data_IF_303023189859
#
_entry.id   IF_303023189859
#
_cell.length_a   1.000
_cell.length_b   1.000
_cell.length_c   1.000
_cell.angle_alpha   90.00
_cell.angle_beta   90.00
_cell.angle_gamma   90.00
#
_symmetry.space_group_name_H-M   'P 1'
#
loop_
_entity.id
_entity.type
_entity.pdbx_description
1 polymer ?
#
# COMPACT_ATOMS: atom_id res chain seq x y z
N UNK A 1 -14.30 8.74 5.51
CA UNK A 1 -16.04 8.39 5.29
C UNK A 1 -16.40 8.51 3.77
N UNK A 2 -17.28 7.27 3.20
CA UNK A 2 -17.62 7.31 1.90
C UNK A 2 -19.31 7.49 1.82
N UNK A 3 -20.08 7.85 0.91
CA UNK A 3 -21.55 7.75 0.84
C UNK A 3 -21.18 6.25 0.02
N UNK A 4 -22.20 5.09 0.61
CA UNK A 4 -22.85 4.49 0.36
C UNK A 4 -24.29 3.82 0.16
N UNK A 5 -24.95 2.87 -0.69
CA UNK A 5 -25.98 2.65 -0.50
C UNK A 5 -26.49 1.95 1.19
N UNK A 6 -27.24 2.63 1.65
CA UNK A 6 -27.57 2.27 3.29
C UNK A 6 -27.84 0.72 2.98
N UNK A 7 -28.62 -0.18 2.49
CA UNK A 7 -28.76 -1.69 2.27
C UNK A 7 -27.17 -2.07 2.02
N UNK A 8 -26.25 -1.72 1.54
CA UNK A 8 -25.23 -2.38 1.08
C UNK A 8 -24.17 -2.28 2.37
N UNK A 9 -24.14 -0.69 3.21
CA UNK A 9 -23.78 -0.30 4.34
C UNK A 9 -23.69 -1.30 5.34
N UNK A 10 -25.37 -1.78 5.20
CA UNK A 10 -25.90 -2.77 6.02
C UNK A 10 -25.50 -3.92 5.94
N UNK A 11 -25.03 -4.79 4.67
CA UNK A 11 -24.67 -5.96 4.46
C UNK A 11 -23.08 -6.13 4.33
N UNK A 12 -22.74 -5.03 4.45
CA UNK A 12 -21.04 -4.67 4.80
C UNK A 12 -20.19 -5.24 6.06
N UNK A 13 -21.71 -4.73 6.82
CA UNK A 13 -21.61 -4.64 8.60
C UNK A 13 -20.17 -4.72 8.77
N UNK A 14 -19.80 -5.30 9.98
CA UNK A 14 -17.94 -5.30 10.57
C UNK A 14 -17.26 -6.27 9.53
N UNK A 15 -17.72 -6.93 8.54
CA UNK A 15 -16.53 -8.07 8.09
C UNK A 15 -15.78 -6.90 7.50
N UNK A 16 -14.23 -8.19 7.57
CA UNK A 16 -13.05 -8.06 7.29
C UNK A 16 -12.92 -7.73 5.46
N UNK A 17 -12.14 -6.69 5.07
CA UNK A 17 -12.34 -6.91 3.82
C UNK A 17 -11.01 -7.78 2.97
N UNK A 18 -11.35 -8.04 1.68
CA UNK A 18 -10.32 -9.34 1.37
C UNK A 18 -11.10 -10.27 0.27
N UNK A 19 -10.56 -10.66 -0.62
CA UNK A 19 -11.52 -11.50 -1.61
C UNK A 19 -12.55 -12.58 -1.37
N UNK A 20 -13.59 -12.44 -2.34
CA UNK A 20 -14.29 -13.46 -1.88
C UNK A 20 -15.20 -13.70 -3.57
N UNK A 21 -15.66 -14.63 -3.49
CA UNK A 21 -16.81 -15.28 -4.97
C UNK A 21 -17.92 -15.47 -4.80
N UNK A 22 -18.53 -14.79 -4.10
CA UNK A 22 -20.14 -15.20 -4.20
C UNK A 22 -20.45 -13.10 -4.34
N UNK A 23 -21.23 -12.89 -5.11
CA UNK A 23 -21.60 -11.69 -5.46
C UNK A 23 -23.02 -11.13 -4.51
N UNK A 24 -22.63 -10.15 -3.94
CA UNK A 24 -23.73 -9.34 -3.50
C UNK A 24 -25.10 -8.72 -4.53
N UNK A 25 -26.35 -9.40 -3.52
CA UNK A 25 -27.05 -8.61 -4.28
C UNK A 25 -27.77 -7.83 -3.50
N UNK A 26 -28.31 -7.02 -4.02
CA UNK A 26 -29.07 -6.24 -3.09
C UNK A 26 -31.05 -6.18 -3.67
N UNK A 27 -32.11 -5.68 -2.82
CA UNK A 27 -33.35 -5.36 -2.85
C UNK A 27 -33.92 -7.21 -2.68
N UNK A 28 -33.74 -8.04 -1.60
CA UNK A 28 -33.47 -8.90 -1.66
C UNK A 28 -33.03 -10.15 -2.95
N UNK A 29 -32.05 -10.09 -3.11
CA UNK A 29 -31.65 -11.25 -4.41
C UNK A 29 -31.36 -10.52 -5.86
N UNK A 30 -31.98 -9.44 -5.93
CA UNK A 30 -32.44 -9.13 -7.58
C UNK A 30 -31.34 -7.90 -8.38
N UNK A 31 -30.58 -7.29 -7.53
CA UNK A 31 -30.03 -6.32 -8.05
C UNK A 31 -28.97 -6.74 -7.77
N UNK A 32 -28.01 -6.43 -8.88
CA UNK A 32 -26.28 -6.89 -8.38
C UNK A 32 -25.57 -5.51 -8.61
N UNK A 33 -24.91 -5.64 -7.29
CA UNK A 33 -24.08 -4.44 -6.56
C UNK A 33 -22.92 -3.99 -7.20
N UNK A 34 -22.41 -5.09 -7.31
CA UNK A 34 -21.12 -5.41 -8.16
C UNK A 34 -19.61 -5.28 -6.65
N UNK A 35 -20.41 -5.72 -5.84
CA UNK A 35 -19.83 -6.04 -4.55
C UNK A 35 -19.97 -7.51 -4.44
N UNK A 36 -18.76 -7.77 -3.35
CA UNK A 36 -18.74 -9.63 -2.69
C UNK A 36 -18.78 -9.81 -1.74
N UNK A 37 -19.23 -10.90 -1.21
CA UNK A 37 -19.07 -11.52 0.53
C UNK A 37 -18.66 -12.65 0.53
N UNK A 38 -18.21 -13.22 1.73
CA UNK A 38 -18.12 -14.43 2.36
C UNK A 38 -19.21 -14.56 3.55
N UNK A 39 -20.11 -15.58 3.93
CA UNK A 39 -20.49 -15.41 5.31
C UNK A 39 -20.19 -16.65 5.86
N UNK A 40 -19.21 -17.61 4.90
CA UNK A 40 -18.05 -18.61 5.72
C UNK A 40 -16.90 -17.87 6.25
N UNK A 41 -16.62 -16.86 5.55
CA UNK A 41 -15.38 -16.45 5.83
C UNK A 41 -15.67 -14.97 6.87
N UNK A 42 -16.42 -14.69 6.42
CA UNK A 42 -16.87 -13.47 6.85
C UNK A 42 -16.25 -12.11 6.41
N UNK A 43 -16.29 -11.93 5.08
CA UNK A 43 -15.40 -11.53 4.07
C UNK A 43 -16.37 -9.61 3.18
N UNK A 44 -15.79 -9.28 2.80
CA UNK A 44 -16.20 -8.35 2.05
C UNK A 44 -15.61 -7.82 1.43
N UNK A 45 -15.93 -8.18 -0.26
CA UNK A 45 -15.00 -7.29 -1.42
C UNK A 45 -16.06 -6.31 -1.95
N UNK A 46 -15.46 -4.78 -1.71
CA UNK A 46 -16.62 -3.78 -2.84
C UNK A 46 -16.09 -3.98 -4.30
N UNK A 47 -16.67 -2.95 -4.71
CA UNK A 47 -16.76 -2.84 -6.10
C UNK A 47 -15.40 -2.22 -6.74
N UNK A 48 -15.14 -3.15 -7.83
CA UNK A 48 -13.66 -2.56 -8.92
C UNK A 48 -13.31 -1.12 -8.99
N UNK A 49 -14.50 -0.44 -9.14
CA UNK A 49 -14.07 0.82 -9.42
C UNK A 49 -13.81 1.66 -8.10
N UNK A 50 -13.64 1.21 -7.00
CA UNK A 50 -13.50 1.82 -5.72
C UNK A 50 -12.86 1.34 -4.81
N UNK A 51 -11.78 -0.26 -5.10
CA UNK A 51 -11.62 -1.07 -4.46
C UNK A 51 -10.19 -0.39 -3.73
N UNK A 52 -9.21 0.17 -4.54
CA UNK A 52 -7.90 0.90 -4.36
C UNK A 52 -7.99 2.09 -3.17
N UNK A 53 -9.14 2.55 -3.81
CA UNK A 53 -10.00 3.71 -2.61
C UNK A 53 -9.93 3.60 -1.02
N UNK A 54 -10.56 1.64 -1.40
CA UNK A 54 -10.74 1.02 0.04
C UNK A 54 -9.33 0.69 0.35
N UNK A 55 -8.20 0.26 -0.12
CA UNK A 55 -7.30 -0.18 0.19
C UNK A 55 -6.40 0.90 0.84
N UNK A 56 -6.61 2.49 -0.15
CA UNK A 56 -5.82 3.33 0.33
C UNK A 56 -6.31 3.77 2.15
N UNK A 57 -7.17 3.60 1.75
CA UNK A 57 -8.32 4.13 3.08
C UNK A 57 -7.67 3.25 4.71
N UNK A 58 -8.19 2.23 4.24
CA UNK A 58 -7.56 1.18 5.15
C UNK A 58 -6.41 1.18 5.55
N UNK A 59 -4.93 1.20 4.50
CA UNK A 59 -3.58 1.62 4.76
C UNK A 59 -3.59 3.00 6.01
N UNK A 60 -4.09 3.61 5.60
CA UNK A 60 -4.01 5.09 5.92
C UNK A 60 -4.85 5.31 7.52
N UNK A 61 -5.78 4.13 7.84
CA UNK A 61 -6.45 3.87 9.07
C UNK A 61 -5.24 3.40 9.78
N UNK A 62 -4.76 1.73 9.31
CA UNK A 62 -3.48 1.52 10.39
C UNK A 62 -2.22 1.79 10.17
N UNK A 63 -1.72 2.90 9.88
CA UNK A 63 -0.73 3.64 10.05
C UNK A 63 -0.75 4.56 11.00
N UNK A 64 -2.19 5.49 10.79
CA UNK A 64 -2.93 6.56 11.76
C UNK A 64 -3.29 5.69 13.20
N UNK A 65 -3.55 4.47 13.31
CA UNK A 65 -4.11 4.44 14.55
C UNK A 65 -3.83 2.85 14.87
N UNK A 66 -2.52 3.09 15.58
CA UNK A 66 -1.56 1.95 16.71
C UNK A 66 -2.24 2.32 18.00
N UNK A 67 -2.96 2.54 18.43
CA UNK A 67 -3.69 2.38 19.42
C UNK A 67 -2.67 3.04 21.00
N UNK A 68 -2.20 4.26 20.72
CA UNK A 68 -1.80 5.28 21.60
C UNK A 68 -2.56 5.92 21.93
N UNK A 69 -2.54 5.72 23.66
CA UNK A 69 -2.73 6.44 24.61
C UNK A 69 -2.80 8.08 24.81
N UNK A 70 -3.30 8.63 24.85
CA UNK A 70 -3.38 10.25 24.87
C UNK A 70 -4.05 10.53 26.33
N UNK A 71 -2.90 10.82 26.59
CA UNK A 71 -3.34 11.00 28.41
C UNK A 71 -3.60 12.51 28.48
N UNK A 72 -4.00 13.80 27.30
CA UNK A 72 -4.59 15.06 27.55
C UNK A 72 -6.48 14.83 27.49
N UNK A 73 -6.66 13.98 26.54
CA UNK A 73 -7.93 13.84 25.87
C UNK A 73 -8.72 12.83 27.04
N UNK A 74 -7.62 11.38 27.47
CA UNK A 74 -7.95 10.43 28.60
C UNK A 74 -8.59 9.59 27.82
N UNK A 75 -8.15 9.61 26.50
CA UNK A 75 -8.52 8.46 25.19
C UNK A 75 -7.50 7.43 24.97
N UNK A 76 -7.90 6.27 24.69
CA UNK A 76 -7.16 5.49 23.92
C UNK A 76 -7.90 5.19 22.67
N UNK A 77 -6.74 5.45 21.51
CA UNK A 77 -6.79 5.15 20.24
C UNK A 77 -7.42 3.61 19.79
N UNK A 78 -8.21 3.62 18.84
CA UNK A 78 -7.94 1.88 18.79
C UNK A 78 -6.93 1.29 18.05
N UNK A 79 -6.45 0.20 17.80
CA UNK A 79 -5.18 -0.34 17.67
C UNK A 79 -5.45 -1.17 16.39
N UNK A 80 -5.76 -0.42 15.06
CA UNK A 80 -6.04 -0.87 13.62
C UNK A 80 -5.20 -1.76 12.88
N UNK A 81 -5.16 -2.94 12.76
CA UNK A 81 -4.22 -3.87 11.76
C UNK A 81 -4.69 -4.19 10.62
N UNK A 82 -3.40 -4.89 9.84
CA UNK A 82 -3.39 -5.21 8.37
C UNK A 82 -2.93 -6.46 9.25
N UNK A 83 -3.06 -7.67 8.47
CA UNK A 83 -2.34 -9.23 8.66
C UNK A 83 -3.28 -10.05 7.61
N UNK A 84 -1.73 -10.84 6.92
CA UNK A 84 -2.09 -11.42 5.65
C UNK A 84 -3.15 -12.88 6.03
N UNK A 85 -3.85 -12.40 7.05
CA UNK A 85 -5.04 -13.79 7.44
C UNK A 85 -6.64 -12.83 8.42
N UNK A 86 -7.86 -13.83 7.70
CA UNK A 86 -8.81 -13.28 8.44
C UNK A 86 -8.97 -14.27 10.01
N UNK A 87 -9.53 -13.81 10.62
CA UNK A 87 -9.73 -14.70 12.39
C UNK A 87 -10.58 -15.41 11.86
N UNK A 88 -10.86 -16.83 12.95
CA UNK A 88 -11.29 -18.04 12.36
C UNK A 88 -12.80 -17.82 12.44
N UNK A 89 -13.53 -16.72 13.40
CA UNK A 89 -14.64 -16.29 13.34
C UNK A 89 -15.27 -15.03 13.94
N UNK A 90 -16.14 -14.49 13.37
CA UNK A 90 -16.87 -12.98 13.50
C UNK A 90 -17.13 -12.10 14.84
N UNK A 91 -16.47 -13.29 16.11
CA UNK A 91 -16.47 -12.85 17.56
C UNK A 91 -14.84 -12.48 17.41
N UNK A 92 -14.12 -12.57 16.84
CA UNK A 92 -13.10 -12.34 17.26
C UNK A 92 -13.05 -10.75 17.88
N UNK A 93 -12.04 -10.28 19.02
CA UNK A 93 -11.85 -9.52 19.03
C UNK A 93 -10.25 -8.83 18.79
N UNK A 94 -9.53 -9.25 17.64
CA UNK A 94 -8.12 -8.77 16.79
C UNK A 94 -8.58 -7.34 16.05
N UNK A 95 -7.73 -6.69 16.15
CA UNK A 95 -8.62 -5.51 15.51
C UNK A 95 -8.14 -5.28 14.00
N UNK A 96 -7.95 -6.34 13.59
CA UNK A 96 -7.78 -6.96 11.89
C UNK A 96 -8.51 -6.10 11.35
N UNK A 97 -8.26 -5.70 9.93
CA UNK A 97 -9.28 -4.85 9.42
C UNK A 97 -9.52 -5.76 8.01
N UNK A 98 -8.25 -6.32 7.54
CA UNK A 98 -8.44 -6.49 6.05
C UNK A 98 -7.14 -7.54 5.62
N UNK A 99 -7.32 -8.45 5.21
CA UNK A 99 -6.09 -9.08 4.41
C UNK A 99 -5.03 -8.28 3.41
N UNK A 100 -4.05 -8.64 4.02
CA UNK A 100 -2.71 -7.17 3.60
C UNK A 100 -2.80 -7.76 2.13
N UNK A 101 -2.09 -9.32 1.62
CA UNK A 101 -2.07 -9.45 0.38
C UNK A 101 -3.11 -8.78 -0.86
N UNK A 102 -4.15 -8.97 -0.75
CA UNK A 102 -5.53 -8.37 -0.82
C UNK A 102 -5.60 -7.26 -1.56
N UNK A 103 -4.97 -6.19 0.22
CA UNK A 103 -5.38 -4.79 -0.39
C UNK A 103 -4.32 -4.74 -1.20
N UNK A 104 -3.12 -4.90 -1.13
CA UNK A 104 -1.72 -4.59 -2.06
C UNK A 104 -2.22 -4.67 -3.42
N UNK A 105 -3.02 -6.06 -3.75
CA UNK A 105 -3.83 -6.23 -5.48
C UNK A 105 -4.83 -5.35 -5.57
N UNK A 106 -5.64 -5.06 -4.38
CA UNK A 106 -6.51 -3.62 -5.10
C UNK A 106 -6.06 -2.68 -5.28
N UNK A 107 -4.76 -2.23 -4.08
CA UNK A 107 -4.19 -0.86 -4.80
C UNK A 107 -3.68 -1.06 -6.11
N UNK A 108 -2.73 -1.86 -6.56
CA UNK A 108 -2.34 -1.98 -7.89
C UNK A 108 -3.38 -1.93 -9.42
N UNK A 109 -4.37 -2.49 -8.88
CA UNK A 109 -5.89 -2.89 -9.22
C UNK A 109 -6.69 -1.96 -10.23
N UNK A 110 -6.82 -0.90 -9.17
CA UNK A 110 -7.39 0.83 -8.87
C UNK A 110 -6.58 1.43 -8.50
N UNK A 111 -5.72 2.33 -9.70
CA UNK A 111 -4.64 3.04 -9.07
C UNK A 111 -5.44 4.74 -8.57
N UNK A 112 -5.11 5.73 -8.30
CA UNK A 112 -5.77 6.90 -7.68
C UNK A 112 -6.10 7.59 -8.96
N UNK A 113 -6.93 7.92 -8.59
CA UNK A 113 -7.81 8.64 -9.98
C UNK A 113 -7.69 10.01 -9.39
N UNK A 114 -8.55 10.66 -10.27
CA UNK A 114 -8.49 12.62 -10.30
C UNK A 114 -9.91 12.47 -8.51
N UNK A 115 -10.85 11.62 -8.69
CA UNK A 115 -11.73 11.85 -7.81
C UNK A 115 -11.24 12.11 -6.25
N UNK A 116 -10.46 10.55 -6.15
CA UNK A 116 -9.81 10.16 -4.93
C UNK A 116 -8.34 11.34 -4.53
N UNK A 117 -8.29 12.42 -5.70
CA UNK A 117 -7.30 12.98 -5.37
C UNK A 117 -7.91 14.28 -4.76
N UNK A 118 -9.28 14.54 -5.17
CA UNK A 118 -10.03 15.82 -5.14
C UNK A 118 -10.43 15.73 -3.73
N UNK A 119 -10.65 13.92 -3.47
CA UNK A 119 -11.15 13.99 -2.36
C UNK A 119 -10.33 14.30 -0.81
N UNK A 120 -8.87 13.84 -1.03
CA UNK A 120 -8.22 13.81 -0.66
C UNK A 120 -8.11 15.66 -0.04
N UNK A 121 -8.11 16.52 -1.14
CA UNK A 121 -7.88 18.14 -0.97
C UNK A 121 -8.74 18.22 -0.03
N UNK A 122 -10.37 18.09 -0.77
CA UNK A 122 -11.25 18.75 -0.02
C UNK A 122 -11.58 18.58 1.75
N UNK A 123 -10.83 16.79 1.80
CA UNK A 123 -10.67 16.45 3.14
C UNK A 123 -9.74 17.01 4.54
N UNK A 124 -8.83 17.53 3.86
CA UNK A 124 -7.43 18.16 4.01
C UNK A 124 -7.80 19.63 4.65
N UNK A 125 -8.60 20.51 3.64
CA UNK A 125 -9.16 21.64 3.99
C UNK A 125 -9.84 21.93 5.23
N UNK A 126 -10.93 20.28 5.64
CA UNK A 126 -11.58 20.82 7.00
C UNK A 126 -10.82 19.86 7.90
N UNK A 127 -9.86 18.93 8.04
CA UNK A 127 -9.37 17.88 8.84
C UNK A 127 -7.76 17.93 8.92
N UNK A 128 -6.89 19.12 8.38
CA UNK A 128 -5.61 19.70 8.52
C UNK A 128 -4.71 18.28 8.03
N UNK A 129 -5.04 16.99 8.04
CA UNK A 129 -4.24 15.77 7.75
C UNK A 129 -4.63 15.49 6.38
N UNK A 130 -3.70 14.73 5.48
CA UNK A 130 -3.64 14.01 4.49
C UNK A 130 -3.63 12.46 4.84
N UNK A 131 -4.54 11.97 3.36
CA UNK A 131 -3.65 10.61 3.46
C UNK A 131 -2.63 10.38 2.55
N UNK A 132 -1.33 10.56 2.97
CA UNK A 132 -0.48 9.85 2.64
C UNK A 132 -0.36 8.85 1.26
N UNK A 133 -0.88 7.88 1.29
CA UNK A 133 -1.18 6.89 -0.01
C UNK A 133 -1.75 7.05 -0.94
N UNK A 134 -2.79 8.29 -0.96
CA UNK A 134 -3.25 8.77 -1.84
C UNK A 134 -2.26 9.94 -2.83
N UNK A 135 -1.48 10.62 -2.36
CA UNK A 135 -0.81 11.94 -2.28
C UNK A 135 0.70 11.34 -3.07
N UNK A 136 0.67 10.15 -2.66
CA UNK A 136 2.34 9.15 -3.11
C UNK A 136 1.56 7.46 -2.98
N UNK A 137 1.18 7.10 -3.75
CA UNK A 137 1.12 5.91 -3.81
C UNK A 137 1.72 4.69 -3.36
N UNK A 138 2.75 5.32 -4.20
CA UNK A 138 4.25 4.40 -3.89
C UNK A 138 4.53 3.94 -2.98
N UNK A 139 4.30 4.48 -1.37
CA UNK A 139 4.24 4.64 0.00
C UNK A 139 3.39 3.06 0.80
N UNK A 140 2.78 2.85 -0.25
CA UNK A 140 2.27 1.59 0.28
C UNK A 140 3.19 0.39 0.32
N UNK A 141 3.82 0.32 -1.24
CA UNK A 141 4.66 -0.98 -0.97
C UNK A 141 6.03 -0.54 0.05
N UNK A 142 6.58 1.10 0.08
CA UNK A 142 7.77 0.65 0.96
C UNK A 142 7.31 0.92 2.55
N UNK A 143 5.64 0.69 2.80
CA UNK A 143 5.72 0.47 3.92
C UNK A 143 5.19 -1.16 4.08
N UNK A 144 4.24 -1.48 3.55
CA UNK A 144 3.20 -2.79 3.34
C UNK A 144 3.79 -3.87 2.88
N UNK A 145 4.42 -3.40 1.08
CA UNK A 145 5.26 -4.32 0.47
C UNK A 145 6.37 -5.39 1.17
N UNK A 146 6.53 -6.73 0.23
CA UNK A 146 7.73 -6.97 0.52
C UNK A 146 8.90 -6.84 -0.85
N UNK A 147 8.37 -6.53 -1.85
CA UNK A 147 9.16 -6.56 -3.02
C UNK A 147 8.04 -4.97 -4.01
N UNK A 148 8.97 -4.38 -4.44
CA UNK A 148 8.14 -2.54 -4.78
C UNK A 148 8.92 -2.24 -6.00
N UNK A 149 7.57 -2.48 -7.16
CA UNK A 149 8.08 -2.70 -8.63
C UNK A 149 8.46 -0.85 -8.38
N UNK A 150 9.44 -0.44 -9.25
CA UNK A 150 10.20 0.99 -9.42
C UNK A 150 11.03 1.45 -7.92
N UNK A 151 10.90 0.65 -6.83
CA UNK A 151 12.11 1.15 -6.00
C UNK A 151 13.28 0.08 -6.58
N UNK A 152 14.01 0.34 -7.28
CA UNK A 152 15.59 -1.16 -6.95
C UNK A 152 15.83 -1.12 -5.62
N UNK A 153 15.39 -2.60 -5.59
CA UNK A 153 16.18 -2.66 -4.26
C UNK A 153 17.53 -2.73 -4.33
N UNK A 154 18.29 -2.31 -2.91
CA UNK A 154 19.90 -2.28 -3.05
C UNK A 154 20.46 -3.87 -3.28
N UNK A 155 21.46 -4.07 -3.81
CA UNK A 155 22.55 -5.19 -3.87
C UNK A 155 22.55 -5.85 -1.98
N UNK A 156 22.24 -6.91 -1.97
CA UNK A 156 22.59 -8.00 -0.61
C UNK A 156 23.32 -9.20 -0.87
N UNK A 157 24.90 -8.90 -0.40
CA UNK A 157 25.73 -7.84 0.54
C UNK A 157 26.17 -7.13 -0.94
N UNK A 158 26.18 -5.99 -0.46
CA UNK A 158 27.46 -5.02 -1.32
C UNK A 158 28.54 -4.50 -0.30
N UNK A 159 29.83 -4.97 -1.35
CA UNK A 159 31.40 -4.34 -0.39
C UNK A 159 31.91 -3.86 -1.36
N UNK A 160 32.72 -2.56 -0.90
CA UNK A 160 33.57 -1.56 -1.56
C UNK A 160 34.81 -1.50 -0.92
N UNK A 161 36.32 -2.45 -1.47
CA UNK A 161 36.99 -2.43 -0.81
C UNK A 161 38.68 -1.56 -1.52
N UNK A 162 38.89 -1.00 -0.64
CA UNK A 162 40.51 -0.75 -1.83
C UNK A 162 41.44 -1.32 -1.83
N UNK A 163 42.03 -1.75 -2.66
CA UNK A 163 42.97 -2.72 -3.05
C UNK A 163 44.26 -1.94 -3.40
N UNK A 164 44.05 -0.56 -3.78
CA UNK A 164 45.73 0.20 -3.84
C UNK A 164 44.84 1.65 -3.75
N UNK A 165 46.39 2.67 -4.40
CA UNK A 165 45.84 3.91 -4.55
C UNK A 165 44.83 4.51 -5.78
N UNK A 166 44.76 3.39 -6.67
CA UNK A 166 43.67 3.82 -8.05
C UNK A 166 43.09 2.26 -8.51
N UNK A 167 42.59 1.32 -7.44
CA UNK A 167 41.62 0.24 -7.34
C UNK A 167 40.58 0.73 -6.26
N UNK A 168 39.38 0.17 -6.59
CA UNK A 168 38.52 -0.29 -5.91
C UNK A 168 38.24 -1.63 -6.30
N UNK A 169 38.10 -2.69 -5.14
CA UNK A 169 37.32 -4.17 -5.74
C UNK A 169 36.03 -4.14 -5.16
N UNK A 170 34.91 -4.16 -5.88
CA UNK A 170 33.57 -4.36 -6.17
C UNK A 170 33.02 -5.60 -5.79
N UNK A 171 32.29 -6.05 -4.63
CA UNK A 171 31.50 -7.29 -4.74
C UNK A 171 29.90 -7.38 -4.50
N UNK A 172 29.33 -7.89 -5.17
CA UNK A 172 27.80 -7.71 -4.89
C UNK A 172 26.91 -9.03 -4.96
N UNK A 173 26.08 -9.25 -4.10
CA UNK A 173 24.66 -9.89 -4.67
C UNK A 173 23.74 -9.50 -5.47
N UNK A 174 22.86 -10.15 -6.04
CA UNK A 174 21.66 -9.48 -6.73
C UNK A 174 20.47 -9.54 -5.19
N UNK A 175 20.11 -8.70 -5.16
CA UNK A 175 18.87 -8.64 -4.35
C UNK A 175 17.42 -9.40 -4.22
N UNK A 176 16.54 -9.36 -3.41
CA UNK A 176 15.64 -11.00 -3.21
C UNK A 176 14.94 -10.55 -4.83
N UNK A 177 14.77 -9.95 -5.31
CA UNK A 177 14.09 -9.48 -6.87
C UNK A 177 15.17 -9.82 -7.80
N UNK A 178 16.18 -10.13 -7.95
CA UNK A 178 16.70 -10.40 -9.35
C UNK A 178 16.77 -9.00 -10.05
N UNK A 179 16.86 -8.33 -9.22
CA UNK A 179 17.23 -6.18 -9.99
C UNK A 179 18.11 -6.57 -10.82
N UNK A 180 18.48 -6.13 -11.96
CA UNK A 180 19.70 -6.18 -12.65
C UNK A 180 20.35 -4.73 -12.06
N UNK A 181 22.17 -5.09 -12.21
CA UNK A 181 22.54 -3.30 -11.27
C UNK A 181 23.16 -2.69 -12.54
N UNK A 182 23.18 -1.10 -11.50
CA UNK A 182 23.52 -0.28 -12.64
C UNK A 182 25.22 0.45 -11.86
N UNK A 183 26.25 0.12 -12.40
CA UNK A 183 27.51 0.77 -11.86
C UNK A 183 27.74 2.51 -12.79
N UNK A 184 27.29 3.53 -11.81
CA UNK A 184 28.01 4.79 -12.31
C UNK A 184 29.23 5.29 -11.77
N UNK A 185 30.23 5.54 -12.35
CA UNK A 185 31.25 6.41 -11.18
C UNK A 185 31.92 7.87 -12.29
N UNK A 186 32.22 8.95 -11.28
CA UNK A 186 32.48 9.78 -11.71
C UNK A 186 34.30 10.35 -10.89
N UNK A 187 34.82 11.22 -11.33
CA UNK A 187 36.14 11.61 -10.77
C UNK A 187 35.72 13.06 -9.98
N UNK A 188 34.20 13.87 -10.58
CA UNK A 188 33.98 14.92 -9.56
C UNK A 188 33.39 15.23 -8.42
N UNK A 189 32.74 13.79 -7.90
CA UNK A 189 32.12 12.83 -7.16
C UNK A 189 30.59 14.16 -6.66
N UNK A 190 30.43 14.59 -8.27
CA UNK A 190 28.98 14.41 -8.48
C UNK A 190 27.74 14.04 -8.96
N UNK A 191 26.72 13.48 -8.45
CA UNK A 191 26.44 12.09 -8.90
C UNK A 191 24.56 12.69 -9.33
N UNK A 192 24.29 12.95 -10.76
CA UNK A 192 22.95 13.02 -11.17
C UNK A 192 21.89 12.11 -10.83
N UNK A 193 20.22 11.87 -10.39
CA UNK A 193 19.58 11.07 -10.53
C UNK A 193 19.07 10.21 -11.75
N UNK A 194 19.14 8.97 -11.97
CA UNK A 194 18.80 7.82 -12.87
C UNK A 194 17.55 8.04 -12.79
N UNK A 195 17.38 8.66 -14.31
CA UNK A 195 16.03 8.38 -14.82
C UNK A 195 16.16 7.57 -16.30
N UNK A 196 15.24 7.00 -15.97
CA UNK A 196 14.74 5.69 -17.29
C UNK A 196 15.82 4.94 -17.96
N UNK A 197 15.69 4.68 -18.99
CA UNK A 197 16.71 3.23 -19.71
C UNK A 197 17.94 4.17 -19.89
N UNK A 198 19.35 3.31 -19.12
CA UNK A 198 20.64 3.56 -19.31
C UNK A 198 21.06 2.54 -20.02
N UNK A 199 21.97 2.71 -21.64
CA UNK A 199 22.68 1.57 -22.08
C UNK A 199 24.39 1.76 -21.48
N UNK A 200 25.35 0.75 -21.78
CA UNK A 200 26.47 0.38 -20.95
C UNK A 200 27.05 2.01 -21.73
N UNK A 201 27.74 2.97 -20.88
CA UNK A 201 28.30 4.11 -21.43
C UNK A 201 27.91 5.10 -21.47
N UNK A 202 26.52 4.82 -21.81
CA UNK A 202 25.63 6.30 -21.72
C UNK A 202 25.63 7.39 -20.21
N UNK A 203 25.74 8.63 -20.13
CA UNK A 203 25.97 9.66 -19.04
C UNK A 203 24.74 9.61 -18.51
N UNK A 204 24.61 10.11 -16.99
CA UNK A 204 23.71 10.28 -15.85
C UNK A 204 23.31 11.49 -16.38
N UNK A 205 22.02 11.65 -16.57
CA UNK A 205 21.58 13.77 -16.20
C UNK A 205 21.65 13.93 -14.89
N UNK A 206 22.39 14.99 -14.59
CA UNK A 206 22.66 15.48 -13.43
C UNK A 206 24.32 15.52 -12.54
N UNK A 207 24.92 14.62 -13.39
CA UNK A 207 26.14 14.08 -12.89
C UNK A 207 27.10 12.64 -13.48
#
# INVERSE_FOLDING_TARGET
MRPADNTVNSARNSRWYGECDEQYYDEGGTIPTDSWTSSTDWVWKPRDAVKGDCARMIFYMATRYEGEYNAISNITEPDLEIMDYIPADDYSTDPIMAVLSDLLLWHEQDPVDDFERNRNEVIYSYQGNRNPYIDHPEYVCLVFGTDCPGIVDDPDPFTAEGSSASQIDLDWGLNANSNEIVLAWNTTNTFGTPSGTYTSGDPITGG
#
